data_IF_000844811036
#
_entry.id   IF_000844811036
#
_cell.length_a   1.000
_cell.length_b   1.000
_cell.length_c   1.000
_cell.angle_alpha   90.00
_cell.angle_beta   90.00
_cell.angle_gamma   90.00
#
_symmetry.space_group_name_H-M   'P 1'
#
loop_
_entity.id
_entity.type
_entity.pdbx_description
1 polymer ?
#
# COMPACT_ATOMS: atom_id res chain seq x y z
N UNK A 1 -34.30 -0.69 72.75
CA UNK A 1 -34.25 -1.00 71.77
C UNK A 1 -32.77 -1.52 70.94
N UNK A 2 -32.16 -2.39 71.53
CA UNK A 2 -31.20 -3.21 70.98
C UNK A 2 -30.75 -4.23 69.30
N UNK A 3 -30.11 -3.35 68.94
CA UNK A 3 -30.13 -4.09 67.46
C UNK A 3 -28.76 -4.78 67.36
N UNK A 4 -28.61 -5.93 68.04
CA UNK A 4 -27.64 -6.68 67.90
C UNK A 4 -27.07 -6.94 66.93
N UNK A 5 -25.59 -6.53 66.68
CA UNK A 5 -24.54 -6.08 65.20
C UNK A 5 -24.05 -8.06 65.17
N UNK A 6 -24.39 -9.05 64.24
CA UNK A 6 -23.93 -10.04 63.29
C UNK A 6 -22.88 -9.40 62.87
N UNK A 7 -21.69 -9.79 62.82
CA UNK A 7 -20.72 -9.62 62.29
C UNK A 7 -20.43 -10.56 60.97
N UNK A 8 -20.04 -10.90 60.21
CA UNK A 8 -19.94 -11.85 58.79
C UNK A 8 -19.13 -12.84 59.27
N UNK A 9 -18.57 -13.92 59.37
CA UNK A 9 -17.64 -14.92 59.32
C UNK A 9 -16.14 -14.75 58.31
N UNK A 10 -15.35 -15.03 58.46
CA UNK A 10 -14.18 -14.61 57.55
C UNK A 10 -14.61 -15.77 56.08
N UNK A 11 -14.61 -15.55 55.03
CA UNK A 11 -14.09 -16.12 53.89
C UNK A 11 -13.55 -17.23 53.81
N UNK A 12 -13.48 -18.97 53.44
CA UNK A 12 -12.86 -19.93 53.08
C UNK A 12 -11.69 -19.96 52.66
N UNK A 13 -10.57 -20.16 53.04
CA UNK A 13 -8.96 -20.25 52.62
C UNK A 13 -9.24 -21.28 51.08
N UNK A 14 -9.54 -19.84 50.23
CA UNK A 14 -8.95 -20.53 48.61
C UNK A 14 -7.84 -21.70 48.58
N UNK A 15 -8.54 -22.61 48.29
CA UNK A 15 -7.94 -24.19 47.96
C UNK A 15 -6.83 -23.86 46.73
N UNK A 16 -5.61 -23.16 47.19
CA UNK A 16 -4.48 -22.82 45.70
C UNK A 16 -4.04 -24.55 45.10
N UNK A 17 -4.31 -25.57 45.31
CA UNK A 17 -4.57 -27.03 44.53
C UNK A 17 -5.03 -27.01 43.45
N UNK A 18 -6.16 -26.21 43.19
CA UNK A 18 -7.16 -26.69 42.44
C UNK A 18 -6.43 -25.66 40.94
N UNK A 19 -5.52 -24.80 40.91
CA UNK A 19 -5.08 -23.98 39.92
C UNK A 19 -3.87 -24.99 39.02
N UNK A 20 -3.22 -25.81 39.71
CA UNK A 20 -2.25 -26.69 39.07
C UNK A 20 -2.80 -28.22 38.37
N UNK A 21 -4.13 -28.67 38.32
CA UNK A 21 -4.55 -29.41 37.29
C UNK A 21 -5.59 -29.31 36.50
N UNK A 22 -5.27 -28.05 35.50
CA UNK A 22 -5.34 -27.79 34.63
C UNK A 22 -4.97 -28.86 33.44
N UNK A 23 -5.63 -29.71 33.11
CA UNK A 23 -5.10 -30.77 31.97
C UNK A 23 -3.91 -29.88 31.23
N UNK A 24 -2.67 -30.83 30.72
CA UNK A 24 -2.42 -29.93 29.88
C UNK A 24 -2.03 -30.49 28.42
N UNK A 25 -3.71 -29.61 27.81
CA UNK A 25 -3.96 -29.64 26.91
C UNK A 25 -2.71 -28.71 25.39
N UNK A 26 -2.46 -28.84 25.47
CA UNK A 26 -1.01 -28.05 24.85
C UNK A 26 0.20 -28.54 24.05
N UNK A 27 -0.54 -30.00 23.50
CA UNK A 27 0.65 -30.60 22.73
C UNK A 27 0.08 -31.72 22.05
N UNK A 28 -1.01 -32.05 22.02
CA UNK A 28 -1.89 -32.88 21.03
C UNK A 28 -2.11 -32.77 20.29
N UNK A 29 -1.60 -32.44 18.83
CA UNK A 29 -1.92 -32.71 17.63
C UNK A 29 -1.44 -30.82 16.26
N UNK A 30 -0.60 -30.20 16.84
CA UNK A 30 0.14 -29.10 16.34
C UNK A 30 0.58 -29.57 15.26
N UNK A 31 0.18 -29.24 13.95
CA UNK A 31 0.39 -29.36 12.27
C UNK A 31 2.13 -29.14 12.36
N UNK A 32 3.27 -29.83 12.24
CA UNK A 32 4.38 -29.64 12.23
C UNK A 32 4.56 -28.46 11.23
N UNK A 33 5.69 -27.50 11.62
CA UNK A 33 5.88 -26.28 10.68
C UNK A 33 6.51 -26.83 9.38
N UNK A 34 6.03 -26.49 7.76
CA UNK A 34 7.12 -26.84 7.07
C UNK A 34 7.94 -26.75 6.76
N UNK A 35 9.17 -27.28 6.22
CA UNK A 35 10.56 -27.16 6.20
C UNK A 35 10.80 -25.89 5.66
N UNK A 36 12.13 -25.02 6.33
CA UNK A 36 12.80 -23.93 5.45
C UNK A 36 12.03 -22.62 5.96
N UNK A 37 10.78 -22.64 7.08
CA UNK A 37 10.61 -21.46 7.27
C UNK A 37 10.81 -21.27 8.88
N UNK A 38 11.42 -19.52 8.29
CA UNK A 38 12.02 -19.02 9.93
C UNK A 38 10.58 -18.16 10.32
N UNK A 39 11.22 -17.92 11.49
CA UNK A 39 10.31 -17.12 12.52
C UNK A 39 10.74 -15.73 11.74
N UNK A 40 9.72 -14.81 11.45
CA UNK A 40 9.53 -14.40 10.69
C UNK A 40 9.56 -12.34 11.56
N UNK A 41 10.00 -12.68 13.32
CA UNK A 41 10.28 -11.70 13.68
C UNK A 41 11.76 -11.75 14.04
N UNK A 42 12.48 -12.70 14.78
CA UNK A 42 14.00 -13.08 14.80
C UNK A 42 14.60 -13.95 13.78
N UNK A 43 14.05 -14.42 12.78
CA UNK A 43 14.97 -15.25 11.74
C UNK A 43 14.81 -16.57 12.29
N UNK A 44 14.99 -16.86 13.25
CA UNK A 44 15.25 -18.39 13.80
C UNK A 44 14.53 -19.45 13.07
N UNK A 45 15.37 -20.31 13.42
CA UNK A 45 14.68 -21.91 12.22
C UNK A 45 13.85 -22.24 12.46
N UNK A 46 12.58 -22.74 12.59
CA UNK A 46 11.37 -22.67 12.90
C UNK A 46 11.20 -24.33 12.73
N UNK A 47 11.38 -25.20 11.75
CA UNK A 47 12.19 -26.16 11.37
C UNK A 47 11.96 -27.56 13.12
N UNK A 48 11.25 -28.43 13.03
CA UNK A 48 10.65 -29.70 13.61
C UNK A 48 10.43 -28.71 15.04
N UNK A 49 9.97 -27.42 15.49
CA UNK A 49 9.75 -26.99 16.49
C UNK A 49 7.92 -27.04 16.85
N UNK A 50 7.81 -27.49 17.82
CA UNK A 50 6.55 -28.27 18.60
C UNK A 50 5.76 -26.96 19.68
N UNK A 51 6.57 -25.86 19.77
CA UNK A 51 5.69 -24.99 20.53
C UNK A 51 4.53 -24.03 19.81
N UNK A 52 3.84 -23.58 20.62
CA UNK A 52 3.35 -22.61 20.32
C UNK A 52 3.86 -21.03 19.95
N UNK A 53 4.91 -21.00 20.50
CA UNK A 53 5.85 -19.81 20.57
C UNK A 53 7.13 -19.80 19.82
N UNK A 54 7.81 -18.99 19.62
CA UNK A 54 9.18 -18.87 19.16
C UNK A 54 9.82 -18.95 20.50
N UNK A 55 10.95 -20.00 20.53
CA UNK A 55 11.85 -19.75 21.65
C UNK A 55 12.73 -18.74 21.93
N UNK A 56 12.88 -17.81 20.89
CA UNK A 56 14.28 -16.91 20.58
C UNK A 56 12.81 -14.83 21.13
N UNK A 57 12.22 -15.48 20.67
CA UNK A 57 11.46 -13.63 20.10
C UNK A 57 9.73 -14.02 20.79
N UNK A 58 9.32 -15.47 21.17
CA UNK A 58 8.49 -14.88 21.80
C UNK A 58 6.79 -15.35 20.96
N UNK A 59 7.17 -15.13 19.61
CA UNK A 59 6.19 -14.60 18.83
C UNK A 59 5.27 -16.26 18.66
N UNK A 60 3.79 -15.86 19.06
CA UNK A 60 2.99 -16.54 18.88
C UNK A 60 3.26 -17.62 16.85
N UNK A 61 3.17 -18.72 17.16
CA UNK A 61 3.23 -19.31 15.63
C UNK A 61 1.75 -20.22 15.18
N UNK A 62 0.83 -20.60 15.92
CA UNK A 62 -0.41 -20.42 15.39
C UNK A 62 -0.76 -19.73 13.80
N UNK A 63 -0.24 -18.52 14.16
CA UNK A 63 -0.49 -18.35 12.37
C UNK A 63 0.30 -18.11 11.24
N UNK A 64 1.43 -19.01 11.99
CA UNK A 64 2.42 -19.73 10.71
C UNK A 64 2.03 -21.06 10.41
N UNK A 65 1.40 -21.95 11.43
CA UNK A 65 0.83 -23.13 10.88
C UNK A 65 -0.37 -23.62 10.67
N UNK A 66 -1.26 -22.06 10.34
CA UNK A 66 -2.43 -22.11 9.88
C UNK A 66 -2.57 -22.24 8.15
N UNK A 67 -1.31 -22.21 7.98
CA UNK A 67 -0.61 -21.46 6.15
C UNK A 67 -1.69 -20.93 5.45
N UNK A 68 -2.83 -20.13 5.36
CA UNK A 68 -3.68 -19.35 5.16
C UNK A 68 -3.41 -18.17 4.61
N UNK A 69 -3.48 -17.70 3.83
CA UNK A 69 -2.80 -16.56 3.20
C UNK A 69 -3.69 -15.25 3.83
N UNK A 70 -3.29 -14.35 4.64
CA UNK A 70 -4.22 -13.34 5.89
C UNK A 70 -5.13 -12.45 4.51
N UNK A 71 -4.29 -11.98 3.30
CA UNK A 71 -3.87 -10.86 2.26
C UNK A 71 -5.69 -10.85 1.64
N UNK A 72 -6.47 -9.90 1.93
CA UNK A 72 -7.77 -9.78 1.75
C UNK A 72 -8.47 -10.19 0.56
N UNK A 73 -7.49 -9.87 -0.45
CA UNK A 73 -7.74 -9.56 -1.84
C UNK A 73 -7.32 -11.52 -2.52
N UNK A 74 -6.57 -11.89 -1.66
CA UNK A 74 -6.37 -13.85 -1.85
C UNK A 74 -7.85 -14.39 -1.59
N UNK A 75 -8.97 -14.07 -0.84
CA UNK A 75 -9.55 -14.43 -0.16
C UNK A 75 -10.52 -13.33 -1.15
N UNK A 76 -10.56 -12.89 -2.19
CA UNK A 76 -11.87 -11.81 -2.46
C UNK A 76 -12.91 -12.80 -3.28
N UNK A 77 -12.82 -13.88 -3.29
CA UNK A 77 -13.91 -15.28 -3.44
C UNK A 77 -15.17 -15.04 -2.45
N UNK A 78 -14.48 -15.27 -1.38
CA UNK A 78 -15.53 -15.03 -0.16
C UNK A 78 -15.27 -14.24 0.55
N UNK A 79 -14.91 -12.51 0.21
CA UNK A 79 -15.02 -11.65 0.91
C UNK A 79 -15.87 -10.54 -0.21
N UNK A 80 -16.23 -10.97 -1.67
CA UNK A 80 -16.26 -10.76 -2.41
C UNK A 80 -15.09 -9.19 -3.17
N UNK A 81 -14.75 -8.96 -4.18
CA UNK A 81 -13.71 -8.27 -5.18
C UNK A 81 -13.54 -7.11 -4.21
N UNK A 82 -14.71 -6.14 -4.35
CA UNK A 82 -14.71 -4.60 -3.99
C UNK A 82 -14.13 -4.53 -2.06
N UNK A 83 -14.52 -5.82 -1.52
CA UNK A 83 -14.51 -5.55 -0.25
C UNK A 83 -12.79 -6.10 -0.08
N UNK A 84 -12.47 -6.98 -0.54
CA UNK A 84 -11.33 -7.41 -0.69
C UNK A 84 -10.12 -6.53 -1.09
N UNK A 85 -10.62 -5.52 -1.84
CA UNK A 85 -9.91 -4.31 -2.54
C UNK A 85 -9.24 -3.25 -1.50
N UNK A 86 -10.60 -2.84 -1.12
CA UNK A 86 -10.53 -1.89 0.21
C UNK A 86 -9.80 -2.36 1.28
N UNK A 87 -9.93 -3.53 1.82
CA UNK A 87 -9.56 -4.25 3.09
C UNK A 87 -8.16 -4.50 2.51
N UNK A 88 -7.60 -4.81 1.66
CA UNK A 88 -6.18 -5.08 1.19
C UNK A 88 -5.61 -3.41 1.39
N UNK A 89 -5.93 -2.28 0.88
CA UNK A 89 -5.48 -1.22 0.51
C UNK A 89 -5.65 -0.59 2.17
N UNK A 90 -6.36 -0.85 2.99
CA UNK A 90 -6.21 -0.58 4.35
C UNK A 90 -5.18 -1.33 5.00
N UNK A 91 -4.81 -2.69 4.60
CA UNK A 91 -3.86 -3.75 5.19
C UNK A 91 -2.74 -2.90 4.94
N UNK A 92 -2.66 -2.79 3.69
CA UNK A 92 -1.11 -2.04 3.26
C UNK A 92 -0.63 -0.76 3.96
N UNK A 93 -1.46 -0.37 4.02
CA UNK A 93 -1.30 1.72 4.90
C UNK A 93 -1.28 1.70 5.60
N UNK A 94 -2.14 1.00 6.84
CA UNK A 94 -2.40 0.91 8.39
C UNK A 94 -1.71 0.16 8.86
N UNK A 95 -1.51 -1.11 8.74
CA UNK A 95 -0.51 -2.04 8.87
C UNK A 95 0.28 -3.14 8.12
N UNK A 96 1.11 -2.12 7.47
CA UNK A 96 1.98 -2.82 6.69
C UNK A 96 3.12 -4.13 7.76
N UNK A 97 3.16 -4.00 8.71
CA UNK A 97 4.22 -4.90 9.70
C UNK A 97 3.30 -6.27 9.66
N UNK A 98 1.80 -6.21 9.41
CA UNK A 98 1.05 -7.56 9.83
C UNK A 98 1.15 -7.99 7.84
N UNK A 99 1.34 -6.87 6.29
CA UNK A 99 1.64 -7.57 5.74
C UNK A 99 3.29 -8.04 5.02
N UNK A 100 3.75 -7.72 6.28
CA UNK A 100 5.30 -8.08 6.33
C UNK A 100 5.20 -9.92 6.74
N UNK A 101 4.33 -10.17 7.89
CA UNK A 101 4.49 -11.45 8.70
C UNK A 101 3.84 -12.16 7.30
N UNK A 102 3.32 -11.62 6.05
CA UNK A 102 2.45 -12.26 5.57
C UNK A 102 4.03 -13.41 4.10
N UNK A 103 4.98 -13.02 4.72
CA UNK A 103 5.90 -13.13 3.85
C UNK A 103 6.74 -14.31 4.48
N UNK A 104 6.16 -14.87 5.44
CA UNK A 104 5.71 -16.79 6.22
C UNK A 104 5.18 -17.42 5.16
N UNK A 105 4.15 -17.16 5.01
CA UNK A 105 3.15 -17.84 4.21
C UNK A 105 3.07 -18.14 2.50
N UNK A 106 2.41 -18.88 1.92
CA UNK A 106 2.46 -18.70 0.61
C UNK A 106 2.03 -17.81 0.16
N UNK A 107 2.47 -16.79 -0.71
CA UNK A 107 1.71 -15.74 -1.47
C UNK A 107 1.53 -16.16 -3.11
N UNK A 108 0.61 -16.08 -3.27
CA UNK A 108 0.23 -16.74 -4.76
C UNK A 108 0.47 -15.33 -5.69
N UNK A 109 1.70 -15.49 -6.37
CA UNK A 109 1.92 -14.18 -7.75
C UNK A 109 0.93 -13.72 -8.33
N UNK A 110 0.25 -14.78 -9.17
CA UNK A 110 -1.12 -14.45 -9.81
C UNK A 110 -2.26 -13.26 -8.77
N UNK A 111 -2.23 -13.78 -7.96
CA UNK A 111 -3.38 -12.79 -7.23
C UNK A 111 -2.85 -11.95 -7.11
N UNK A 112 -1.59 -11.04 -5.96
CA UNK A 112 -0.43 -10.15 -6.54
C UNK A 112 -0.56 -9.49 -8.09
N UNK A 113 -0.52 -9.75 -8.56
CA UNK A 113 -0.33 -9.30 -10.37
C UNK A 113 -1.71 -9.17 -10.56
N UNK A 114 -3.11 -9.50 -10.01
CA UNK A 114 -3.91 -9.41 -10.69
C UNK A 114 -4.51 -7.95 -9.46
N UNK A 115 -3.99 -8.06 -7.94
CA UNK A 115 -4.00 -6.82 -7.47
C UNK A 115 -3.57 -5.73 -7.98
N UNK A 116 -2.14 -6.15 -8.68
CA UNK A 116 -1.89 -4.70 -9.09
C UNK A 116 -2.23 -4.01 -9.92
N UNK A 117 -2.31 -5.09 -11.45
CA UNK A 117 -3.92 -4.34 -12.27
C UNK A 117 -4.96 -3.47 -11.88
N UNK A 118 -5.56 -4.29 -10.89
CA UNK A 118 -6.63 -3.49 -10.20
C UNK A 118 -6.21 -2.17 -9.73
N UNK A 119 -5.09 -2.32 -9.01
CA UNK A 119 -4.88 -0.90 -8.49
C UNK A 119 -4.10 0.01 -9.62
N UNK A 120 -3.59 -0.21 -10.72
CA UNK A 120 -2.98 0.44 -11.51
C UNK A 120 -4.72 1.10 -12.36
N UNK A 121 -5.28 0.11 -12.68
CA UNK A 121 -6.81 0.44 -13.45
C UNK A 121 -7.37 1.15 -12.47
N UNK A 122 -7.28 1.73 -11.52
CA UNK A 122 -8.25 2.36 -10.13
C UNK A 122 -7.46 3.94 -10.25
N UNK A 123 -5.94 3.81 -10.47
CA UNK A 123 -5.46 5.13 -10.97
C UNK A 123 -5.38 5.54 -11.74
N UNK A 124 -5.04 4.91 -12.86
CA UNK A 124 -4.76 5.39 -14.68
C UNK A 124 -6.92 5.70 -14.73
N UNK A 125 -7.92 5.32 -14.11
CA UNK A 125 -8.95 5.84 -14.95
C UNK A 125 -9.33 7.22 -14.03
N UNK A 126 -8.75 7.45 -12.69
CA UNK A 126 -8.85 8.41 -11.93
C UNK A 126 -8.55 9.32 -12.67
N UNK A 127 -6.86 9.80 -12.77
CA UNK A 127 -6.27 10.46 -13.86
C UNK A 127 -7.26 10.64 -15.74
N UNK A 128 -7.58 9.73 -16.09
CA UNK A 128 -8.37 9.31 -17.44
C UNK A 128 -9.71 10.52 -17.26
N UNK A 129 -10.62 10.50 -16.04
CA UNK A 129 -11.51 11.59 -15.94
C UNK A 129 -11.32 12.57 -15.19
N UNK A 130 -9.78 13.06 -15.05
CA UNK A 130 -9.70 14.17 -14.58
C UNK A 130 -9.77 15.19 -15.54
N UNK A 131 -8.46 14.45 -16.65
CA UNK A 131 -8.09 15.03 -18.04
C UNK A 131 -9.94 15.35 -18.81
N UNK A 132 -10.42 14.18 -18.82
CA UNK A 132 -11.78 14.21 -19.50
C UNK A 132 -12.88 15.50 -19.09
N UNK A 133 -12.98 15.50 -16.89
CA UNK A 133 -13.39 16.78 -17.11
C UNK A 133 -12.90 18.24 -17.01
N UNK A 134 -10.91 18.00 -17.26
CA UNK A 134 -11.20 19.36 -17.57
C UNK A 134 -10.75 20.01 -18.84
N UNK A 135 -10.82 18.84 -20.20
CA UNK A 135 -11.08 19.12 -21.31
C UNK A 135 -12.85 19.73 -21.92
N UNK A 136 -13.68 19.11 -21.17
CA UNK A 136 -15.09 19.37 -20.91
C UNK A 136 -15.61 20.57 -20.36
N UNK A 137 -14.67 21.15 -19.41
CA UNK A 137 -14.59 22.58 -19.11
C UNK A 137 -14.47 23.59 -19.84
N UNK A 138 -13.31 23.59 -21.06
CA UNK A 138 -13.38 24.64 -21.66
C UNK A 138 -14.86 24.45 -22.82
N UNK A 139 -15.55 25.88 -22.62
CA UNK A 139 -16.16 26.79 -23.31
C UNK A 139 -16.60 26.29 -24.85
N UNK A 140 -14.77 26.67 -25.53
CA UNK A 140 -14.66 26.01 -26.46
C UNK A 140 -14.41 24.51 -27.00
N UNK A 141 -14.78 24.45 -27.90
CA UNK A 141 -14.60 23.10 -28.73
C UNK A 141 -13.17 22.89 -28.41
N UNK A 142 -12.71 21.42 -27.86
CA UNK A 142 -11.15 21.47 -27.55
C UNK A 142 -10.42 21.51 -28.96
N UNK A 143 -9.64 22.31 -29.00
CA UNK A 143 -8.54 22.76 -30.03
C UNK A 143 -7.66 20.93 -30.01
N UNK A 144 -7.08 20.50 -31.15
CA UNK A 144 -6.74 19.27 -31.20
C UNK A 144 -5.51 19.28 -30.61
N UNK A 145 -4.95 19.99 -30.50
CA UNK A 145 -3.60 20.41 -29.44
C UNK A 145 -4.02 20.10 -27.97
N UNK A 146 -4.98 20.13 -27.47
CA UNK A 146 -5.47 20.23 -25.92
C UNK A 146 -5.54 18.59 -26.16
N UNK A 147 -6.33 17.88 -27.13
CA UNK A 147 -6.58 16.49 -27.29
C UNK A 147 -4.77 15.89 -27.14
N UNK A 148 -3.84 16.71 -27.68
CA UNK A 148 -2.70 15.60 -27.88
C UNK A 148 -2.03 15.34 -26.60
N UNK A 149 -1.81 16.94 -25.87
CA UNK A 149 -1.59 17.19 -24.53
C UNK A 149 -2.14 16.03 -23.54
N UNK A 150 -3.70 16.36 -23.60
CA UNK A 150 -4.30 15.13 -22.55
C UNK A 150 -3.90 13.62 -22.40
N UNK A 151 -3.42 13.29 -24.17
CA UNK A 151 -3.29 11.92 -24.60
C UNK A 151 -1.86 11.43 -24.19
N UNK A 152 -1.18 12.80 -24.30
CA UNK A 152 0.51 12.34 -24.35
C UNK A 152 0.67 12.73 -22.53
N UNK A 153 -0.35 13.11 -22.02
CA UNK A 153 -0.32 12.95 -20.29
C UNK A 153 -0.51 11.97 -19.82
N UNK A 154 -1.99 11.22 -20.24
CA UNK A 154 -2.09 10.23 -19.94
C UNK A 154 -1.66 9.10 -20.14
N UNK A 155 -1.03 9.17 -21.47
CA UNK A 155 0.03 7.86 -21.51
C UNK A 155 1.48 7.90 -20.93
N UNK A 156 1.92 8.87 -20.79
CA UNK A 156 3.18 8.69 -19.62
C UNK A 156 3.29 8.49 -18.16
N UNK A 157 2.08 9.02 -17.77
CA UNK A 157 1.10 8.71 -16.33
C UNK A 157 1.06 6.73 -16.59
N UNK A 158 0.34 6.66 -17.66
CA UNK A 158 0.36 4.75 -17.38
C UNK A 158 1.23 4.09 -17.54
N UNK A 159 2.48 4.52 -18.54
CA UNK A 159 3.32 4.35 -18.85
C UNK A 159 4.21 4.03 -16.99
N UNK A 160 4.49 4.99 -16.45
CA UNK A 160 4.77 5.28 -15.38
C UNK A 160 4.31 4.46 -14.15
N UNK A 161 3.04 4.22 -14.66
CA UNK A 161 2.36 3.19 -13.69
C UNK A 161 2.98 1.67 -13.90
N UNK A 162 3.04 1.73 -15.10
CA UNK A 162 3.41 -0.23 -15.48
C UNK A 162 4.78 -0.19 -14.95
N UNK A 163 5.57 0.53 -15.49
CA UNK A 163 7.35 0.67 -15.34
C UNK A 163 7.87 0.70 -13.75
N UNK A 164 6.96 1.54 -12.57
CA UNK A 164 7.59 1.47 -11.63
C UNK A 164 7.61 0.45 -10.75
N UNK A 165 6.22 -0.36 -10.59
CA UNK A 165 6.50 -1.45 -9.43
C UNK A 165 6.65 -2.73 -9.99
N UNK A 166 7.86 -2.80 -11.34
CA UNK A 166 8.39 -3.74 -12.06
C UNK A 166 9.71 -3.07 -11.57
N UNK A 167 10.03 -1.76 -11.00
CA UNK A 167 11.44 -1.82 -11.16
C UNK A 167 11.51 -2.06 -10.04
N UNK A 168 10.94 -1.69 -9.13
CA UNK A 168 10.50 -2.50 -7.26
C UNK A 168 10.85 -3.77 -7.32
N UNK A 169 10.42 -4.83 -8.09
CA UNK A 169 10.20 -6.38 -8.34
C UNK A 169 11.60 -6.74 -8.50
N UNK A 170 12.19 -6.12 -9.83
CA UNK A 170 13.70 -6.59 -9.77
C UNK A 170 14.77 -5.83 -8.72
N UNK A 171 14.60 -5.56 -8.14
CA UNK A 171 15.36 -4.53 -6.77
C UNK A 171 15.10 -5.74 -5.73
N UNK A 172 14.45 -6.25 -6.17
CA UNK A 172 14.16 -7.57 -5.02
C UNK A 172 14.29 -9.00 -5.25
N UNK A 173 15.56 -9.02 -6.86
CA UNK A 173 15.34 -10.16 -7.44
C UNK A 173 17.42 -10.56 -6.96
N UNK A 174 17.43 -10.54 -5.79
CA UNK A 174 18.54 -11.22 -5.34
C UNK A 174 18.72 -12.32 -5.86
N UNK A 175 20.07 -12.98 -6.53
CA UNK A 175 19.92 -13.92 -7.10
C UNK A 175 20.81 -15.47 -5.94
N UNK A 176 21.01 -14.64 -4.56
CA UNK A 176 21.37 -15.53 -2.91
C UNK A 176 20.57 -15.67 -2.44
N UNK A 177 18.66 -15.51 -2.53
CA UNK A 177 17.46 -15.78 -1.51
C UNK A 177 17.25 -17.28 -2.94
N UNK A 178 16.85 -18.06 -2.29
CA UNK A 178 15.66 -18.77 -2.39
C UNK A 178 14.61 -18.44 -3.29
N UNK A 179 14.64 -19.80 -3.87
CA UNK A 179 13.35 -18.97 -5.14
C UNK A 179 12.43 -18.58 -4.85
N UNK A 180 11.62 -19.79 -3.66
CA UNK A 180 10.16 -19.46 -2.85
C UNK A 180 10.86 -17.68 -2.00
N UNK A 181 11.27 -17.56 -1.35
CA UNK A 181 11.69 -16.44 -0.82
C UNK A 181 11.78 -15.28 -1.42
N UNK A 182 12.07 -15.36 -2.72
CA UNK A 182 12.37 -14.56 -3.67
C UNK A 182 10.99 -13.97 -4.33
N UNK A 183 10.36 -15.11 -4.82
CA UNK A 183 8.82 -15.30 -5.36
C UNK A 183 7.96 -14.57 -4.63
N UNK A 184 8.08 -14.70 -2.74
CA UNK A 184 6.93 -14.03 -1.94
C UNK A 184 7.19 -12.65 -2.07
N UNK A 185 8.82 -12.28 -1.91
CA UNK A 185 9.16 -11.06 -2.05
C UNK A 185 8.28 -10.21 -2.88
N UNK A 186 9.20 -10.74 -3.95
CA UNK A 186 8.25 -10.05 -5.59
C UNK A 186 6.73 -10.35 -5.37
N UNK A 187 5.90 -11.29 -5.01
CA UNK A 187 4.50 -11.05 -4.83
C UNK A 187 4.04 -10.12 -4.05
N UNK A 188 4.95 -9.67 -2.92
CA UNK A 188 4.81 -8.48 -1.76
C UNK A 188 4.96 -7.20 -2.38
N UNK A 189 5.77 -7.39 -3.31
CA UNK A 189 5.80 -5.43 -3.75
C UNK A 189 4.90 -5.17 -4.43
N UNK A 190 3.93 -6.00 -4.82
CA UNK A 190 2.93 -5.69 -5.78
C UNK A 190 1.75 -4.99 -4.96
N UNK A 191 1.54 -5.74 -3.93
CA UNK A 191 0.45 -4.89 -3.10
C UNK A 191 1.24 -3.82 -2.52
N UNK A 192 2.62 -3.94 -2.33
CA UNK A 192 3.33 -2.00 -1.56
C UNK A 192 2.65 -0.92 -2.65
N UNK A 193 2.20 -0.99 -3.67
CA UNK A 193 1.25 -0.14 -4.37
C UNK A 193 -0.09 0.41 -3.93
N UNK A 194 -0.51 -0.49 -3.01
CA UNK A 194 -1.60 -0.14 -2.78
C UNK A 194 -1.72 1.36 -2.15
N UNK A 195 -1.05 2.00 -1.84
CA UNK A 195 -1.61 3.44 -1.47
C UNK A 195 -2.34 4.39 -2.54
N UNK A 196 -1.57 4.16 -4.03
CA UNK A 196 -2.01 4.41 -5.17
C UNK A 196 -3.96 4.43 -5.08
N UNK A 197 -4.34 3.79 -4.50
CA UNK A 197 -6.36 3.78 -4.59
C UNK A 197 -6.46 4.74 -4.01
N UNK A 198 -5.37 5.71 -3.21
CA UNK A 198 -6.19 7.39 -3.05
C UNK A 198 -5.94 8.28 -3.79
N UNK A 199 -5.32 7.81 -5.39
CA UNK A 199 -5.63 9.16 -6.12
C UNK A 199 -6.99 9.48 -6.45
N UNK A 200 -7.97 8.64 -6.50
CA UNK A 200 -9.06 9.18 -6.80
C UNK A 200 -9.68 10.87 -5.98
N UNK A 201 -9.34 10.55 -4.86
CA UNK A 201 -9.22 11.28 -3.80
C UNK A 201 -8.58 13.03 -4.36
N UNK A 202 -7.73 12.73 -4.78
CA UNK A 202 -7.15 13.79 -5.76
C UNK A 202 -8.18 14.24 -6.71
N UNK A 203 -9.11 13.72 -7.40
CA UNK A 203 -9.43 13.75 -8.65
C UNK A 203 -10.80 14.61 -7.54
N UNK A 204 -11.11 13.96 -6.61
CA UNK A 204 -12.55 14.85 -6.13
C UNK A 204 -11.93 16.25 -5.61
N UNK A 205 -10.51 16.17 -4.89
CA UNK A 205 -10.58 17.74 -4.93
C UNK A 205 -10.23 18.68 -5.92
N UNK A 206 -10.21 18.47 -7.28
CA UNK A 206 -10.02 19.13 -8.57
C UNK A 206 -11.47 19.56 -8.69
N UNK A 207 -12.59 18.43 -8.97
CA UNK A 207 -13.57 18.70 -9.29
C UNK A 207 -14.39 19.53 -8.15
N UNK A 208 -14.25 19.64 -6.84
CA UNK A 208 -14.44 20.43 -5.67
C UNK A 208 -14.02 21.82 -6.12
N UNK A 209 -12.77 22.23 -6.08
CA UNK A 209 -12.19 22.84 -6.80
C UNK A 209 -12.77 24.12 -7.91
N UNK A 210 -13.24 23.14 -8.47
CA UNK A 210 -14.21 23.55 -10.08
C UNK A 210 -15.83 23.87 -9.84
N UNK A 211 -16.07 23.25 -9.10
CA UNK A 211 -17.42 23.35 -8.48
C UNK A 211 -17.69 24.91 -7.98
N UNK A 212 -16.71 25.10 -7.02
CA UNK A 212 -16.35 26.14 -5.81
C UNK A 212 -16.52 27.56 -7.15
N UNK A 213 -15.64 27.29 -8.06
CA UNK A 213 -14.93 28.38 -9.08
C UNK A 213 -16.35 28.64 -10.19
N UNK A 214 -17.64 27.68 -10.48
CA UNK A 214 -18.56 27.94 -11.17
C UNK A 214 -19.33 28.59 -10.36
N UNK A 215 -19.59 28.83 -9.13
CA UNK A 215 -20.18 29.90 -8.29
C UNK A 215 -19.90 31.26 -8.27
N UNK A 216 -18.81 31.42 -8.91
CA UNK A 216 -18.04 32.89 -8.28
C UNK A 216 -17.93 33.60 -9.53
N UNK A 217 -19.17 33.91 -10.54
CA UNK A 217 -19.25 35.17 -11.50
C UNK A 217 -18.16 36.58 -11.40
N UNK A 218 -16.86 36.55 -10.49
CA UNK A 218 -16.15 37.92 -10.47
C UNK A 218 -14.75 37.50 -10.53
N UNK A 219 -14.39 38.11 -11.41
CA UNK A 219 -12.66 37.84 -11.74
C UNK A 219 -12.10 36.83 -12.25
N UNK A 220 -12.36 37.19 -13.54
CA UNK A 220 -11.43 35.95 -14.90
C UNK A 220 -9.97 35.61 -14.57
N UNK A 221 -9.50 36.40 -14.21
CA UNK A 221 -7.40 36.45 -14.29
C UNK A 221 -7.25 35.63 -13.46
N UNK A 222 -7.40 35.42 -11.89
CA UNK A 222 -7.61 34.46 -11.43
C UNK A 222 -7.87 33.20 -10.72
N UNK A 223 -9.27 32.62 -11.30
CA UNK A 223 -10.26 31.41 -11.58
C UNK A 223 -8.65 30.83 -12.13
N UNK A 224 -7.85 30.85 -13.12
CA UNK A 224 -7.44 29.61 -14.00
C UNK A 224 -6.35 29.37 -13.03
N UNK A 225 -5.59 30.65 -12.88
CA UNK A 225 -4.71 30.26 -11.66
C UNK A 225 -4.50 29.64 -10.56
N UNK A 226 -6.33 29.36 -10.15
CA UNK A 226 -6.75 29.08 -8.37
C UNK A 226 -6.86 27.52 -9.01
N UNK A 227 -7.31 26.90 -10.37
CA UNK A 227 -7.66 25.62 -10.77
C UNK A 227 -6.44 24.99 -11.29
N UNK A 228 -5.51 24.93 -11.98
CA UNK A 228 -4.14 25.14 -12.55
C UNK A 228 -3.41 24.70 -10.95
N UNK A 229 -3.33 25.62 -9.90
CA UNK A 229 -3.38 25.11 -8.52
C UNK A 229 -3.12 23.91 -8.09
N UNK A 230 -5.05 23.94 -8.01
CA UNK A 230 -5.79 22.88 -7.54
C UNK A 230 -5.15 21.75 -8.13
N UNK A 231 -5.04 21.33 -9.44
CA UNK A 231 -4.83 20.49 -10.27
C UNK A 231 -2.92 19.90 -9.99
N UNK A 232 -2.17 20.68 -9.54
CA UNK A 232 -0.57 20.60 -9.41
C UNK A 232 -0.88 19.88 -8.01
N UNK A 233 -1.30 20.75 -6.59
CA UNK A 233 -1.58 20.22 -5.44
C UNK A 233 -2.28 19.29 -5.30
N UNK A 234 -3.74 18.52 -5.81
CA UNK A 234 -4.28 17.59 -5.97
C UNK A 234 -3.61 16.40 -7.11
N UNK A 235 -3.61 17.22 -8.46
CA UNK A 235 -3.25 15.85 -9.12
C UNK A 235 -1.67 15.45 -9.14
N UNK A 236 -0.76 16.05 -8.40
CA UNK A 236 0.72 15.69 -8.45
C UNK A 236 1.14 15.40 -7.00
N UNK A 237 0.55 16.02 -5.93
CA UNK A 237 0.99 15.85 -4.78
C UNK A 237 0.49 15.05 -3.93
N UNK A 238 -0.63 14.28 -4.13
CA UNK A 238 -1.29 13.23 -3.56
C UNK A 238 -0.54 11.89 -4.17
N UNK A 239 -0.49 11.57 -5.58
CA UNK A 239 -0.01 10.61 -6.25
C UNK A 239 1.79 10.57 -5.44
N UNK A 240 2.43 11.41 -5.57
CA UNK A 240 3.44 11.99 -5.10
C UNK A 240 3.84 11.13 -3.71
N UNK A 241 2.92 11.57 -2.64
CA UNK A 241 2.72 11.14 -1.27
C UNK A 241 2.44 9.40 -1.08
N UNK A 242 1.35 9.15 -2.18
CA UNK A 242 1.07 7.93 -2.47
C UNK A 242 2.29 7.06 -2.72
N UNK A 243 2.91 7.40 -3.62
CA UNK A 243 3.86 6.74 -4.00
C UNK A 243 5.55 6.56 -2.86
N UNK A 244 5.79 7.47 -2.69
CA UNK A 244 6.74 7.80 -1.06
C UNK A 244 6.26 7.00 -0.08
N UNK A 245 5.10 6.43 0.07
CA UNK A 245 4.53 5.68 1.25
C UNK A 245 4.77 4.12 0.61
N UNK A 246 4.10 4.04 -0.40
CA UNK A 246 4.88 2.80 -1.46
C UNK A 246 5.87 2.62 -1.15
N UNK A 247 6.91 2.97 -1.49
CA UNK A 247 8.29 3.12 -1.77
C UNK A 247 8.57 2.84 -0.27
N UNK A 248 8.38 3.48 0.72
CA UNK A 248 8.64 3.56 2.02
C UNK A 248 8.28 2.00 2.52
N UNK A 249 6.77 1.68 2.34
CA UNK A 249 6.73 0.24 2.44
C UNK A 249 7.72 -0.64 1.94
N UNK A 250 7.58 -0.42 0.54
CA UNK A 250 8.65 -1.23 -0.10
C UNK A 250 10.34 -1.78 0.48
N UNK A 251 10.55 -0.41 1.04
CA UNK A 251 12.36 -0.48 1.99
C UNK A 251 11.85 -1.18 2.92
N UNK A 252 10.95 -0.75 3.65
CA UNK A 252 10.31 -1.56 5.37
C UNK A 252 10.34 -3.03 4.72
N UNK A 253 10.09 -3.44 3.80
CA UNK A 253 9.53 -4.57 3.59
C UNK A 253 10.77 -5.69 2.90
N UNK A 254 11.81 -4.54 2.23
CA UNK A 254 13.25 -5.15 1.89
C UNK A 254 14.25 -5.36 3.44
N UNK A 255 13.93 -4.65 3.94
CA UNK A 255 14.74 -4.61 5.28
C UNK A 255 14.50 -5.98 5.83
N UNK A 256 12.98 -5.97 6.12
CA UNK A 256 12.63 -7.36 7.06
C UNK A 256 12.86 -9.28 5.88
N UNK A 257 13.04 -8.91 4.66
CA UNK A 257 13.44 -10.12 3.67
C UNK A 257 14.42 -10.11 3.85
N UNK A 258 15.69 -9.22 3.77
CA UNK A 258 17.02 -9.08 3.19
C UNK A 258 17.85 -9.44 4.47
N UNK A 259 17.36 -9.08 5.75
CA UNK A 259 18.05 -9.03 7.24
C UNK A 259 20.05 -9.79 7.07
N UNK A 260 20.85 -8.80 7.34
CA UNK A 260 22.30 -8.69 7.11
C UNK A 260 22.41 -8.23 5.54
N UNK A 261 22.07 -7.85 4.69
CA UNK A 261 22.49 -7.23 3.20
C UNK A 261 22.59 -5.98 3.34
N UNK A 262 23.06 -4.96 3.70
CA UNK A 262 23.24 -3.32 3.66
C UNK A 262 23.28 -2.88 2.32
N UNK A 263 24.12 -3.72 1.29
CA UNK A 263 24.51 -3.47 -0.09
C UNK A 263 22.96 -3.41 -0.16
N UNK A 264 22.09 -4.01 -0.21
CA UNK A 264 20.31 -4.19 -1.13
C UNK A 264 19.43 -3.07 -0.25
N UNK A 265 19.71 -2.61 0.75
CA UNK A 265 19.01 -1.08 1.56
C UNK A 265 19.37 -0.05 0.36
N UNK A 266 20.77 0.07 -0.17
CA UNK A 266 20.91 1.14 -0.67
C UNK A 266 20.11 0.86 -2.31
N UNK A 267 20.16 0.21 -2.75
CA UNK A 267 20.18 -0.03 -4.04
C UNK A 267 18.33 0.18 -3.92
N UNK A 268 17.56 0.12 -2.69
CA UNK A 268 16.45 0.16 -2.57
C UNK A 268 16.25 2.03 -3.07
N UNK A 269 16.93 2.51 -1.64
CA UNK A 269 17.07 3.98 -1.41
C UNK A 269 17.61 4.87 -3.31
N UNK A 270 18.28 4.19 -3.80
CA UNK A 270 18.51 4.70 -5.17
C UNK A 270 17.38 4.51 -6.17
N UNK A 271 15.99 3.18 -6.27
CA UNK A 271 15.35 2.88 -6.81
C UNK A 271 14.65 4.40 -6.61
N UNK A 272 14.50 4.47 -5.20
CA UNK A 272 13.27 5.48 -4.47
C UNK A 272 13.61 6.95 -5.41
N UNK A 273 15.08 7.20 -4.57
CA UNK A 273 15.82 8.70 -5.51
C UNK A 273 15.54 9.13 -6.87
N UNK A 274 15.33 7.79 -7.66
CA UNK A 274 15.58 7.95 -9.40
C UNK A 274 13.94 7.61 -9.68
N UNK A 275 13.13 7.17 -9.06
CA UNK A 275 11.54 7.48 -9.05
C UNK A 275 11.04 8.71 -8.85
N UNK A 276 11.34 9.01 -7.33
CA UNK A 276 11.15 10.15 -7.14
C UNK A 276 11.22 11.69 -8.13
N UNK A 277 13.08 11.68 -8.94
CA UNK A 277 13.49 12.47 -9.85
C UNK A 277 12.60 12.31 -10.96
N UNK A 278 12.89 10.91 -11.43
CA UNK A 278 11.48 10.62 -12.95
C UNK A 278 10.11 11.36 -12.46
N UNK A 279 9.57 11.01 -11.59
CA UNK A 279 8.43 12.35 -11.50
C UNK A 279 8.88 13.54 -11.29
N UNK A 280 9.12 13.99 -10.27
CA UNK A 280 9.85 15.44 -10.45
C UNK A 280 10.24 15.77 -11.92
N UNK A 281 10.97 15.34 -12.41
CA UNK A 281 11.01 15.70 -14.19
C UNK A 281 10.12 15.91 -15.42
N UNK A 282 9.09 14.45 -14.60
CA UNK A 282 7.71 14.30 -16.02
C UNK A 282 6.79 15.78 -15.33
N UNK A 283 7.02 15.72 -13.78
CA UNK A 283 6.02 17.12 -13.42
C UNK A 283 7.02 18.53 -14.01
N UNK A 284 8.25 19.01 -14.01
CA UNK A 284 8.35 19.68 -14.72
C UNK A 284 8.62 20.17 -16.10
N UNK A 285 8.78 18.58 -16.87
CA UNK A 285 8.77 19.06 -18.33
C UNK A 285 7.05 19.52 -18.69
N UNK A 286 6.15 18.58 -17.82
CA UNK A 286 4.66 19.01 -18.60
C UNK A 286 4.42 20.54 -17.83
N UNK A 287 4.78 20.95 -17.03
CA UNK A 287 4.76 22.48 -16.47
C UNK A 287 5.82 23.47 -17.38
N UNK A 288 6.74 22.92 -18.16
CA UNK A 288 7.51 23.85 -18.76
C UNK A 288 6.57 23.65 -20.33
N UNK A 289 6.01 22.79 -20.93
CA UNK A 289 5.22 22.74 -21.55
C UNK A 289 3.42 23.81 -21.46
N UNK A 290 3.21 23.59 -20.31
CA UNK A 290 2.20 24.74 -20.16
C UNK A 290 2.43 26.14 -20.20
N UNK A 291 3.60 26.37 -19.82
CA UNK A 291 4.11 27.56 -19.37
C UNK A 291 4.98 28.28 -20.68
N UNK A 292 4.97 27.36 -21.58
CA UNK A 292 5.52 27.51 -23.15
C UNK A 292 4.49 28.25 -23.97
N UNK A 293 2.97 27.38 -23.61
CA UNK A 293 1.93 27.47 -24.52
C UNK A 293 1.39 28.66 -23.73
N UNK A 294 1.03 29.27 -22.52
CA UNK A 294 0.48 30.68 -22.34
C UNK A 294 1.53 31.75 -22.72
N UNK A 295 2.83 31.65 -22.33
CA UNK A 295 3.51 32.09 -23.57
C UNK A 295 3.46 32.80 -24.73
N UNK A 296 3.10 31.25 -25.56
CA UNK A 296 2.64 31.68 -26.82
C UNK A 296 1.39 32.51 -27.19
N UNK A 297 0.54 32.07 -26.66
CA UNK A 297 -0.82 32.57 -26.84
C UNK A 297 -0.79 34.46 -26.54
N UNK A 298 0.29 34.53 -25.32
CA UNK A 298 0.37 36.02 -25.36
C UNK A 298 0.27 36.62 -26.30
N UNK A 299 1.05 36.45 -27.10
CA UNK A 299 2.03 36.92 -28.47
C UNK A 299 0.89 36.92 -29.71
N UNK A 300 -0.26 36.30 -29.89
CA UNK A 300 -0.64 35.90 -31.00
C UNK A 300 -2.10 36.42 -30.54
#
# INVERSE_FOLDING_TARGET
>A
MDVDKQNPAPPAPLDKSASERAPNVQSAGLTPIPEGIACPDCGYDLRALTSAHCPECGLDLDLVRTQRPQIPWTRRHELGRFPAYWRTVWLVCRHPQQLYMEMVRPVSYRDAQRFRWATFLHAFLSVVLSLAAMLASEHTWPDWHNLLVAAGLAFAVGLLLVVLPGAGSYALESRRLPVERRNRGIALSYYTWAPLAAWPLGLLLVVAAFITDLGWDTYRSDAAFKVMAAFLLGGALFPAAALVLAEARLALLARHVLCGQGRLWWRMILVNVATVAALALAAFVALSVIYFMIIWHSFH
#
